data_IF_730269261899
#
_entry.id   IF_730269261899
#
_cell.length_a   1.000
_cell.length_b   1.000
_cell.length_c   1.000
_cell.angle_alpha   90.00
_cell.angle_beta   90.00
_cell.angle_gamma   90.00
#
_symmetry.space_group_name_H-M   'P 1'
#
loop_
_entity.id
_entity.type
_entity.pdbx_description
1 polymer ?
#
# COMPACT_ATOMS: atom_id res chain seq x y z
N UNK A 1 -31.34 28.81 17.49
CA UNK A 1 -31.45 29.46 18.57
C UNK A 1 -32.87 29.70 19.62
N UNK A 2 -33.58 28.78 19.18
CA UNK A 2 -35.26 29.01 19.80
C UNK A 2 -35.18 29.02 21.19
N UNK A 3 -34.23 27.96 22.17
CA UNK A 3 -34.38 27.91 23.22
C UNK A 3 -33.56 28.81 24.16
N UNK A 4 -32.83 29.37 23.52
CA UNK A 4 -32.53 30.93 24.40
C UNK A 4 -33.50 32.20 25.28
N UNK A 5 -34.45 31.91 24.56
CA UNK A 5 -35.54 33.23 25.28
C UNK A 5 -35.94 32.45 26.23
N UNK A 6 -36.38 31.23 26.41
CA UNK A 6 -37.23 30.87 27.11
C UNK A 6 -37.17 31.45 28.48
N UNK A 7 -38.49 32.34 28.89
CA UNK A 7 -38.81 32.22 30.23
C UNK A 7 -38.27 31.12 31.48
N UNK A 8 -38.56 31.64 32.71
CA UNK A 8 -38.45 30.13 33.98
C UNK A 8 -39.55 29.62 33.85
N UNK A 9 -40.64 30.68 33.86
CA UNK A 9 -41.78 29.64 33.92
C UNK A 9 -41.84 28.89 32.87
N UNK A 10 -41.79 29.31 31.55
CA UNK A 10 -41.58 28.14 30.28
C UNK A 10 -40.48 27.03 30.00
N UNK A 11 -39.30 27.03 30.77
CA UNK A 11 -38.33 26.22 31.52
C UNK A 11 -38.90 25.14 32.76
N UNK A 12 -39.03 25.50 33.78
CA UNK A 12 -39.61 25.07 34.84
C UNK A 12 -40.68 23.71 34.18
N UNK A 13 -41.57 24.79 33.81
CA UNK A 13 -42.89 23.58 33.00
C UNK A 13 -42.30 22.18 32.26
N UNK A 14 -41.07 22.68 31.82
CA UNK A 14 -40.59 21.77 30.59
C UNK A 14 -40.47 20.52 31.67
N UNK A 15 -39.32 20.78 32.50
CA UNK A 15 -38.66 20.03 33.88
C UNK A 15 -39.69 19.48 34.39
N UNK A 16 -40.56 19.96 34.81
CA UNK A 16 -41.82 19.26 35.85
C UNK A 16 -42.65 17.84 34.75
N UNK A 17 -42.75 18.48 33.12
CA UNK A 17 -43.01 16.93 32.53
C UNK A 17 -42.08 16.07 32.02
N UNK A 18 -41.27 16.58 32.65
CA UNK A 18 -40.20 15.26 32.50
C UNK A 18 -39.37 15.41 30.69
N UNK A 19 -39.70 16.51 30.53
CA UNK A 19 -39.29 17.11 28.92
C UNK A 19 -37.77 16.31 28.45
N UNK A 20 -37.63 15.69 27.72
CA UNK A 20 -36.08 15.34 26.89
C UNK A 20 -35.03 16.82 26.63
N UNK A 21 -34.04 16.68 27.65
CA UNK A 21 -33.40 18.05 26.83
C UNK A 21 -32.04 18.02 26.21
N UNK A 22 -31.27 18.66 26.00
CA UNK A 22 -30.06 18.99 25.71
C UNK A 22 -29.07 19.75 26.25
N UNK A 23 -27.84 19.90 26.89
CA UNK A 23 -27.42 20.99 26.43
C UNK A 23 -26.16 21.77 25.52
N UNK A 24 -26.47 22.83 25.10
CA UNK A 24 -25.76 23.29 24.24
C UNK A 24 -25.10 24.69 24.25
N UNK A 25 -24.33 24.68 23.54
CA UNK A 25 -22.82 25.40 23.54
C UNK A 25 -23.62 27.10 23.27
N UNK A 26 -23.57 28.12 23.86
CA UNK A 26 -23.75 29.41 23.49
C UNK A 26 -22.81 29.90 22.86
N UNK A 27 -22.76 29.93 21.15
CA UNK A 27 -22.01 30.83 20.12
C UNK A 27 -22.32 31.93 20.69
N UNK A 28 -21.74 33.17 20.27
CA UNK A 28 -21.32 34.79 20.37
C UNK A 28 -22.60 35.38 18.94
N UNK A 29 -22.60 36.17 19.07
CA UNK A 29 -23.39 36.56 17.49
C UNK A 29 -22.45 38.02 16.92
N UNK A 30 -22.37 38.02 15.99
CA UNK A 30 -21.20 38.82 15.36
C UNK A 30 -20.10 39.28 15.31
N UNK A 31 -19.30 37.80 16.22
CA UNK A 31 -18.25 37.26 16.84
C UNK A 31 -17.22 37.31 15.82
N UNK A 32 -16.22 37.98 15.07
CA UNK A 32 -14.89 36.89 13.97
C UNK A 32 -14.13 36.25 15.15
N UNK A 33 -14.06 35.13 14.96
CA UNK A 33 -13.08 34.27 15.61
C UNK A 33 -12.05 33.98 14.66
N UNK A 34 -10.92 34.08 14.83
CA UNK A 34 -9.52 34.05 14.53
C UNK A 34 -8.83 33.11 15.11
N UNK A 35 -8.03 32.33 14.34
CA UNK A 35 -6.74 31.53 14.71
C UNK A 35 -5.77 31.17 13.86
N UNK A 36 -4.30 31.02 14.36
CA UNK A 36 -3.05 30.69 13.09
C UNK A 36 -3.44 29.37 13.11
N UNK A 37 -3.30 28.40 12.13
CA UNK A 37 -3.44 27.22 11.95
C UNK A 37 -1.78 27.33 11.08
N UNK A 38 -0.75 25.80 11.55
CA UNK A 38 0.39 25.66 11.37
C UNK A 38 0.68 26.03 9.85
N UNK A 39 -0.67 25.10 9.39
CA UNK A 39 -0.49 24.37 7.55
C UNK A 39 -1.15 25.28 6.91
N UNK A 40 -2.73 25.98 7.42
CA UNK A 40 -3.58 26.30 6.57
C UNK A 40 -3.10 28.26 6.99
N UNK A 41 -2.10 28.33 7.54
CA UNK A 41 -2.06 30.43 7.96
C UNK A 41 -3.43 30.52 8.93
N UNK A 42 -3.41 32.24 8.88
CA UNK A 42 -4.50 32.62 9.38
C UNK A 42 -5.59 32.54 8.73
N UNK A 43 -7.12 32.03 10.07
CA UNK A 43 -7.72 31.39 9.07
C UNK A 43 -9.31 32.59 10.20
N UNK A 44 -10.06 33.00 9.75
CA UNK A 44 -11.27 33.56 10.20
C UNK A 44 -12.78 33.27 10.21
N UNK A 45 -13.51 32.68 11.09
CA UNK A 45 -15.07 32.31 11.05
C UNK A 45 -15.78 33.74 11.61
N UNK A 46 -16.82 33.87 10.78
CA UNK A 46 -17.70 34.58 11.71
C UNK A 46 -18.97 33.66 12.12
N UNK A 47 -18.99 33.90 13.43
CA UNK A 47 -20.03 33.05 14.57
C UNK A 47 -21.22 33.22 14.06
N UNK A 48 -21.85 33.81 13.29
CA UNK A 48 -22.93 33.76 13.01
C UNK A 48 -23.28 32.35 12.13
N UNK A 49 -22.04 32.11 11.11
CA UNK A 49 -22.19 31.15 10.70
C UNK A 49 -22.54 29.71 11.79
N UNK A 50 -22.05 29.82 12.41
CA UNK A 50 -22.05 28.81 13.90
C UNK A 50 -23.15 28.55 14.57
N UNK A 51 -23.91 27.59 14.54
CA UNK A 51 -24.81 26.86 15.25
C UNK A 51 -24.60 26.68 16.94
N UNK A 52 -25.68 26.88 17.47
CA UNK A 52 -25.71 26.48 18.97
C UNK A 52 -25.09 25.10 19.20
N UNK A 53 -24.06 24.30 19.38
CA UNK A 53 -23.40 23.50 18.89
C UNK A 53 -24.11 22.58 20.29
N UNK A 54 -24.85 20.76 20.44
CA UNK A 54 -25.25 20.26 21.39
C UNK A 54 -23.37 19.56 22.15
N UNK A 55 -23.54 19.67 23.30
CA UNK A 55 -22.59 19.53 24.32
C UNK A 55 -22.59 17.93 24.33
N UNK A 56 -23.87 17.89 25.48
CA UNK A 56 -24.45 16.72 25.77
C UNK A 56 -25.94 16.69 25.75
N UNK A 57 -26.14 15.30 25.34
CA UNK A 57 -27.13 14.28 24.68
C UNK A 57 -28.16 14.32 26.09
N UNK A 58 -29.65 14.03 25.40
CA UNK A 58 -30.30 13.95 26.74
C UNK A 58 -30.11 12.55 27.32
N UNK A 59 -29.42 11.76 26.91
CA UNK A 59 -29.04 10.55 27.52
C UNK A 59 -27.99 10.77 28.75
N UNK A 60 -27.28 11.95 28.85
CA UNK A 60 -26.33 12.20 29.61
C UNK A 60 -25.22 11.94 29.39
N UNK A 61 -24.75 11.67 27.77
CA UNK A 61 -23.47 11.33 27.04
C UNK A 61 -22.75 12.60 26.69
N UNK A 62 -21.76 12.99 26.10
CA UNK A 62 -21.29 14.04 25.83
C UNK A 62 -21.22 13.65 24.22
N UNK A 63 -20.89 14.76 23.82
CA UNK A 63 -20.82 14.96 22.11
C UNK A 63 -19.55 14.89 21.66
N UNK A 64 -18.70 14.30 20.75
CA UNK A 64 -17.47 14.79 20.15
C UNK A 64 -16.94 16.31 20.17
N UNK A 65 -17.95 17.63 20.61
CA UNK A 65 -17.23 18.86 20.62
C UNK A 65 -16.50 19.01 22.04
N UNK A 66 -17.80 18.47 23.10
CA UNK A 66 -16.70 18.41 24.78
C UNK A 66 -16.15 17.62 24.71
N UNK A 67 -16.30 16.58 24.59
CA UNK A 67 -15.23 15.41 24.73
C UNK A 67 -13.89 15.92 24.90
N UNK A 68 -13.43 15.94 23.05
CA UNK A 68 -12.36 16.38 22.45
C UNK A 68 -11.74 17.37 23.58
N UNK A 69 -11.99 18.29 23.49
CA UNK A 69 -12.26 19.97 24.17
C UNK A 69 -11.65 19.75 25.54
N UNK A 70 -12.16 19.03 26.96
CA UNK A 70 -11.89 18.26 27.74
C UNK A 70 -11.02 16.94 27.64
N UNK A 71 -10.76 16.63 27.10
CA UNK A 71 -10.12 15.44 27.04
C UNK A 71 -8.37 15.83 26.53
N UNK A 72 -8.22 16.74 25.41
CA UNK A 72 -7.13 17.68 25.09
C UNK A 72 -6.57 18.10 26.14
N UNK A 73 -7.43 19.08 26.77
CA UNK A 73 -6.83 19.81 27.71
C UNK A 73 -6.51 19.23 28.85
N UNK A 74 -7.37 18.12 29.53
CA UNK A 74 -6.70 17.25 30.64
C UNK A 74 -5.81 16.41 30.24
N UNK A 75 -5.01 16.19 29.12
CA UNK A 75 -4.18 15.50 28.57
C UNK A 75 -3.01 16.25 28.27
N UNK A 76 -3.10 17.54 28.34
CA UNK A 76 -2.45 18.49 27.68
C UNK A 76 -1.41 18.63 26.67
N UNK A 77 -2.54 18.40 25.52
CA UNK A 77 -2.10 18.40 24.26
C UNK A 77 -2.19 20.09 23.92
N UNK A 78 -0.57 20.31 23.18
CA UNK A 78 0.03 21.45 23.25
C UNK A 78 -0.36 21.75 21.37
N UNK A 79 -0.51 20.63 20.84
CA UNK A 79 -0.85 20.45 19.11
C UNK A 79 -1.68 19.50 18.89
N UNK A 80 -2.64 20.18 18.22
CA UNK A 80 -4.13 19.47 17.76
C UNK A 80 -3.69 18.73 16.28
N UNK A 81 -3.15 18.04 16.01
CA UNK A 81 -2.98 17.62 14.23
C UNK A 81 -4.10 17.15 13.46
N UNK A 82 -4.98 17.31 12.56
CA UNK A 82 -6.16 16.28 12.43
C UNK A 82 -6.27 16.73 10.83
N UNK A 83 -6.98 15.76 10.54
CA UNK A 83 -7.52 16.09 8.59
C UNK A 83 -8.32 17.40 8.71
N UNK A 84 -8.30 18.26 7.15
CA UNK A 84 -9.17 19.63 7.11
C UNK A 84 -9.95 19.60 7.25
N UNK A 85 -10.97 18.53 7.20
CA UNK A 85 -12.23 18.11 7.42
C UNK A 85 -12.73 18.53 8.95
N UNK A 86 -12.08 18.67 9.81
CA UNK A 86 -12.53 19.22 11.21
C UNK A 86 -12.27 20.30 11.75
N UNK A 87 -11.78 20.97 9.88
CA UNK A 87 -11.24 23.03 10.46
C UNK A 87 -12.29 23.45 11.01
N UNK A 88 -13.98 23.26 9.95
CA UNK A 88 -14.97 24.20 10.45
C UNK A 88 -15.33 24.15 11.95
N UNK A 89 -14.84 22.87 12.71
CA UNK A 89 -15.56 22.63 13.97
C UNK A 89 -14.75 23.37 14.83
N UNK A 90 -13.00 23.96 14.42
CA UNK A 90 -11.98 24.58 15.37
C UNK A 90 -12.47 25.74 15.99
N UNK A 91 -13.54 27.03 15.24
CA UNK A 91 -14.06 27.67 16.13
C UNK A 91 -14.71 27.53 17.05
N UNK A 92 -16.02 26.22 16.89
CA UNK A 92 -16.39 25.85 18.18
C UNK A 92 -15.67 25.46 19.42
N UNK A 93 -14.54 24.70 19.41
CA UNK A 93 -13.49 24.03 20.41
C UNK A 93 -13.23 25.37 20.50
N UNK A 94 -12.40 26.70 20.18
CA UNK A 94 -11.85 27.50 20.42
C UNK A 94 -12.97 28.67 21.41
N UNK A 95 -14.46 28.85 21.32
CA UNK A 95 -15.05 29.05 22.09
C UNK A 95 -15.33 28.35 23.21
N UNK A 96 -14.95 27.17 23.37
CA UNK A 96 -15.33 26.06 24.66
C UNK A 96 -13.52 26.17 25.49
N UNK A 97 -12.69 25.95 25.17
CA UNK A 97 -11.62 26.82 25.81
C UNK A 97 -11.58 27.66 26.52
N UNK A 98 -12.26 29.38 25.65
CA UNK A 98 -12.29 30.63 26.32
C UNK A 98 -13.37 30.38 26.99
N UNK A 99 -14.96 29.55 27.13
CA UNK A 99 -15.57 29.34 28.14
C UNK A 99 -15.09 28.70 29.33
N UNK A 100 -14.05 27.75 29.36
CA UNK A 100 -13.68 26.93 30.14
C UNK A 100 -12.29 27.23 30.78
N UNK A 101 -11.84 28.74 30.41
CA UNK A 101 -10.82 29.23 30.86
C UNK A 101 -9.76 28.72 30.46
N UNK A 102 -9.38 27.78 29.63
CA UNK A 102 -8.36 27.05 29.48
C UNK A 102 -7.68 27.44 28.43
N UNK A 103 -6.31 27.14 28.52
CA UNK A 103 -4.91 27.28 26.86
C UNK A 103 -5.70 26.76 26.02
N UNK A 104 -5.63 27.58 24.99
CA UNK A 104 -5.97 26.76 23.59
C UNK A 104 -4.92 26.41 22.85
N UNK A 105 -4.58 24.96 22.25
CA UNK A 105 -3.54 24.47 21.73
C UNK A 105 -3.56 25.21 20.39
N UNK A 106 -2.04 25.04 19.69
CA UNK A 106 -2.08 25.17 18.01
C UNK A 106 -2.34 23.99 17.42
N UNK A 107 -3.28 24.50 16.98
CA UNK A 107 -3.83 23.82 15.98
C UNK A 107 -3.08 23.50 14.15
N UNK A 108 -2.87 22.34 13.47
CA UNK A 108 -2.78 21.98 12.39
C UNK A 108 -3.56 21.08 11.33
N UNK A 109 -4.32 21.76 10.34
CA UNK A 109 -5.35 21.39 9.38
C UNK A 109 -4.54 20.49 8.86
N UNK A 110 -4.08 19.14 8.21
CA UNK A 110 -3.78 17.98 7.47
C UNK A 110 -4.31 18.41 5.93
N UNK A 111 -3.91 18.28 4.61
CA UNK A 111 -4.42 18.09 3.40
C UNK A 111 -5.19 16.83 3.43
N UNK A 112 -6.43 16.67 2.61
CA UNK A 112 -7.07 15.16 2.70
C UNK A 112 -6.65 14.66 1.37
N UNK A 113 -6.63 13.21 1.45
CA UNK A 113 -6.00 12.09 0.90
C UNK A 113 -7.20 12.05 -0.51
N UNK A 114 -6.73 12.22 -1.70
CA UNK A 114 -7.70 12.13 -2.69
C UNK A 114 -6.93 10.74 -3.46
N UNK A 115 -7.64 10.32 -4.30
CA UNK A 115 -7.66 9.51 -5.43
C UNK A 115 -7.47 9.61 -6.74
N UNK A 116 -6.47 8.96 -7.89
CA UNK A 116 -6.14 9.41 -9.15
C UNK A 116 -6.80 10.44 -9.41
N UNK A 117 -8.19 10.07 -9.84
CA UNK A 117 -9.02 11.24 -10.03
C UNK A 117 -9.51 12.63 -8.86
N UNK A 118 -9.05 12.72 -8.31
CA UNK A 118 -8.87 13.71 -7.58
C UNK A 118 -9.94 13.84 -6.37
N UNK A 119 -10.96 13.25 -6.78
CA UNK A 119 -11.93 12.96 -5.97
C UNK A 119 -11.47 12.51 -4.17
N UNK A 120 -12.20 12.65 -3.18
CA UNK A 120 -11.77 12.76 -1.79
C UNK A 120 -11.55 10.59 -1.91
N UNK A 121 -10.84 10.89 -1.19
CA UNK A 121 -10.34 9.22 -0.71
C UNK A 121 -11.95 8.64 0.36
N UNK A 122 -12.44 7.76 -0.07
CA UNK A 122 -13.47 7.15 0.32
C UNK A 122 -13.49 5.31 0.43
N UNK A 123 -13.71 4.99 1.43
CA UNK A 123 -13.65 3.23 1.55
C UNK A 123 -14.90 2.69 0.73
N UNK A 124 -15.53 3.77 -0.19
CA UNK A 124 -16.30 2.86 -1.37
C UNK A 124 -15.81 2.40 -2.46
N UNK A 125 -14.21 2.93 -2.65
CA UNK A 125 -13.51 2.95 -3.78
C UNK A 125 -12.36 2.52 -3.55
N UNK A 126 -12.29 0.97 -3.51
CA UNK A 126 -11.05 0.15 -3.17
C UNK A 126 -10.69 0.06 -1.66
N UNK A 127 -9.15 -0.87 -1.71
CA UNK A 127 -8.26 -0.75 -0.13
C UNK A 127 -8.39 0.39 0.39
N UNK A 128 -8.62 1.04 1.37
CA UNK A 128 -8.52 2.16 2.36
C UNK A 128 -8.13 1.59 3.73
N UNK A 129 -8.26 0.37 4.11
CA UNK A 129 -8.24 0.07 5.54
C UNK A 129 -6.58 -0.52 5.36
N UNK A 130 -5.70 -0.33 6.18
CA UNK A 130 -4.38 -0.73 6.66
C UNK A 130 -4.11 -2.12 6.48
N UNK A 131 -5.01 -3.15 7.15
CA UNK A 131 -5.07 -4.41 6.84
C UNK A 131 -4.83 -5.00 5.25
N UNK A 132 -5.75 -3.88 4.74
CA UNK A 132 -5.95 -4.85 3.73
C UNK A 132 -4.38 -4.74 2.49
N UNK A 133 -3.48 -3.67 2.74
CA UNK A 133 -2.16 -4.05 2.35
C UNK A 133 -1.48 -4.84 3.28
N UNK A 134 -1.29 -4.58 4.57
CA UNK A 134 -0.81 -6.21 5.72
C UNK A 134 -1.45 -7.32 4.71
N UNK A 135 -2.12 -7.22 4.30
CA UNK A 135 -2.71 -8.81 3.87
C UNK A 135 -2.02 -9.02 2.07
N UNK A 136 -1.82 -8.01 1.52
CA UNK A 136 -0.99 -7.98 0.21
C UNK A 136 0.17 -8.17 0.48
N UNK A 137 0.95 -8.13 1.59
CA UNK A 137 2.51 -8.24 1.61
C UNK A 137 2.65 -6.59 1.99
N UNK A 138 2.71 -5.74 1.22
CA UNK A 138 3.33 -3.82 1.98
C UNK A 138 4.31 -3.65 2.93
N UNK A 139 5.28 -3.52 3.05
CA UNK A 139 6.28 -3.37 4.24
C UNK A 139 5.19 -2.22 4.97
N UNK A 140 5.64 -2.49 6.57
CA UNK A 140 5.50 -0.95 7.36
C UNK A 140 6.26 0.26 6.70
N UNK A 141 7.55 -0.47 6.55
CA UNK A 141 8.36 1.23 6.39
C UNK A 141 8.30 1.71 5.09
N UNK A 142 7.74 0.89 3.77
CA UNK A 142 7.30 1.54 2.85
C UNK A 142 5.90 2.09 2.77
N UNK A 143 4.60 1.86 3.75
CA UNK A 143 3.85 2.36 4.18
C UNK A 143 3.90 3.85 4.80
N UNK A 144 4.71 3.94 5.46
CA UNK A 144 5.23 4.88 6.38
C UNK A 144 6.17 5.78 5.77
N UNK A 145 6.78 5.60 4.78
CA UNK A 145 7.82 6.58 4.05
C UNK A 145 6.90 7.18 3.16
N UNK A 146 6.12 5.95 2.37
CA UNK A 146 5.22 6.82 1.28
C UNK A 146 4.17 7.66 1.86
N UNK A 147 3.27 6.80 3.03
CA UNK A 147 1.94 8.16 3.58
C UNK A 147 3.17 9.77 4.26
N UNK A 148 4.17 9.41 4.69
CA UNK A 148 4.90 10.63 5.13
C UNK A 148 5.27 11.80 4.00
N UNK A 149 5.45 11.03 2.81
CA UNK A 149 5.38 12.28 1.37
C UNK A 149 4.14 12.83 1.05
N UNK A 150 2.76 11.75 1.98
CA UNK A 150 1.57 12.82 1.12
C UNK A 150 1.00 13.43 2.16
N UNK A 151 1.41 14.84 1.37
CA UNK A 151 1.13 16.21 2.12
C UNK A 151 2.22 16.91 2.47
N UNK A 152 3.49 16.69 2.51
CA UNK A 152 4.85 16.88 3.28
C UNK A 152 6.32 16.59 2.32
N UNK A 153 6.80 17.65 2.02
CA UNK A 153 7.89 17.59 1.47
C UNK A 153 9.38 17.92 2.91
N UNK A 154 10.34 17.52 2.83
CA UNK A 154 11.19 18.30 3.71
C UNK A 154 12.29 18.96 3.09
N UNK A 155 11.88 19.17 1.71
CA UNK A 155 13.09 19.98 1.30
C UNK A 155 14.27 19.57 0.90
N UNK A 156 15.28 20.05 0.46
CA UNK A 156 16.67 19.33 0.50
C UNK A 156 17.35 19.46 1.98
N UNK A 157 17.89 18.42 2.28
CA UNK A 157 18.93 18.13 3.28
C UNK A 157 20.28 18.86 3.22
N UNK A 158 21.18 18.72 3.97
CA UNK A 158 22.72 18.85 3.80
C UNK A 158 23.33 17.95 3.26
N UNK A 159 22.33 16.83 3.85
CA UNK A 159 23.22 15.02 3.57
C UNK A 159 22.27 14.79 2.32
N UNK A 160 21.33 15.14 1.41
CA UNK A 160 20.72 14.76 0.31
C UNK A 160 22.10 16.08 -0.54
N UNK A 161 22.04 16.98 -0.15
CA UNK A 161 23.16 18.04 -1.25
C UNK A 161 24.71 17.41 -1.15
N UNK A 162 25.35 16.45 -0.05
CA UNK A 162 26.16 16.26 0.04
C UNK A 162 26.50 14.31 -1.00
N UNK A 163 25.25 13.99 -1.29
CA UNK A 163 25.04 12.94 -1.93
C UNK A 163 24.62 13.27 -3.32
N UNK A 164 24.78 14.66 -3.94
CA UNK A 164 24.95 15.68 -5.41
C UNK A 164 23.48 14.85 -5.53
N UNK A 165 22.33 14.52 -4.65
CA UNK A 165 20.83 14.14 -4.80
C UNK A 165 19.94 15.53 -4.84
N UNK A 166 19.02 15.59 -5.84
CA UNK A 166 18.09 16.69 -5.98
C UNK A 166 16.74 16.52 -4.70
N UNK A 167 16.06 15.41 -4.83
CA UNK A 167 15.56 14.79 -3.72
C UNK A 167 15.45 13.81 -3.05
N UNK A 168 15.14 13.77 -1.37
CA UNK A 168 15.43 12.03 -1.18
C UNK A 168 13.87 11.54 -1.17
N UNK A 169 13.48 11.24 -1.68
CA UNK A 169 12.10 9.78 -1.30
C UNK A 169 12.14 8.65 -0.28
N UNK A 170 13.38 7.97 -0.14
CA UNK A 170 13.55 7.17 0.54
C UNK A 170 14.17 7.53 2.07
N UNK A 171 13.54 7.17 2.96
CA UNK A 171 13.79 7.49 4.18
C UNK A 171 13.26 6.29 5.08
N UNK A 172 14.31 5.77 6.36
CA UNK A 172 14.05 5.46 7.53
C UNK A 172 13.51 6.10 8.18
N UNK A 173 12.70 4.95 9.59
CA UNK A 173 11.64 6.12 10.53
C UNK A 173 13.02 7.54 11.64
N UNK A 174 13.75 7.06 11.37
CA UNK A 174 15.22 7.73 12.18
C UNK A 174 15.22 9.10 11.10
N UNK A 175 15.09 9.09 10.28
CA UNK A 175 15.64 9.81 9.22
C UNK A 175 13.80 10.94 9.05
N UNK A 176 12.75 10.20 9.46
CA UNK A 176 11.82 11.07 9.26
C UNK A 176 11.40 11.81 10.18
N UNK A 177 11.89 11.18 11.89
CA UNK A 177 12.04 11.58 13.11
C UNK A 177 12.69 12.62 13.18
N UNK A 178 13.93 12.18 12.55
CA UNK A 178 14.71 13.90 12.94
C UNK A 178 14.05 15.20 11.52
N UNK A 179 14.12 14.63 10.80
CA UNK A 179 13.45 15.66 9.26
C UNK A 179 11.87 16.56 9.52
N UNK A 180 11.32 15.51 10.23
CA UNK A 180 9.43 16.02 10.06
C UNK A 180 9.72 17.38 11.27
N UNK A 181 8.99 18.09 10.02
CA UNK A 181 8.20 19.63 10.54
C UNK A 181 7.04 19.77 9.78
N UNK A 182 6.30 20.16 11.08
CA UNK A 182 4.97 20.38 10.56
C UNK A 182 4.86 21.87 9.48
N UNK A 183 5.75 22.74 9.79
CA UNK A 183 5.62 23.81 8.73
C UNK A 183 5.82 23.58 7.45
N UNK A 184 6.60 22.19 6.97
CA UNK A 184 6.69 21.40 5.52
C UNK A 184 5.77 20.98 5.24
N UNK A 185 4.87 20.62 5.93
CA UNK A 185 3.48 20.06 5.64
C UNK A 185 2.49 21.45 4.61
N UNK A 186 1.84 20.75 3.29
CA UNK A 186 1.82 21.78 2.41
C UNK A 186 -0.11 21.46 2.43
N UNK A 187 -0.89 22.46 1.51
CA UNK A 187 -1.88 22.49 1.79
C UNK A 187 -2.61 21.62 0.85
N UNK A 188 -2.06 21.85 -0.42
CA UNK A 188 -3.19 20.62 -1.21
C UNK A 188 -3.15 19.02 -1.27
N UNK A 189 -4.63 19.06 -1.57
CA UNK A 189 -4.51 17.98 -1.27
C UNK A 189 -3.58 16.70 -1.86
N UNK A 190 -3.10 15.31 -1.22
CA UNK A 190 -2.27 14.42 -1.46
C UNK A 190 -3.09 13.54 -1.98
N UNK A 191 -2.44 13.22 -3.89
CA UNK A 191 -2.99 11.92 -4.25
C UNK A 191 -2.30 10.77 -3.68
N UNK A 192 -3.53 9.44 -3.54
CA UNK A 192 -2.93 8.59 -3.22
C UNK A 192 -2.66 7.58 -4.56
N UNK A 193 -1.69 7.40 -4.84
CA UNK A 193 -0.66 6.86 -6.27
C UNK A 193 -0.28 5.36 -5.80
N UNK A 194 -1.13 4.17 -6.40
CA UNK A 194 -0.78 2.94 -6.19
C UNK A 194 0.58 2.27 -6.67
N UNK A 195 0.75 3.02 -7.62
CA UNK A 195 1.84 2.37 -8.44
C UNK A 195 3.26 3.25 -7.53
N UNK A 196 3.32 4.66 -7.17
CA UNK A 196 4.01 5.28 -6.50
C UNK A 196 4.31 4.53 -5.13
N UNK A 197 3.13 3.91 -4.27
CA UNK A 197 3.63 2.76 -3.35
C UNK A 197 4.15 1.38 -3.56
N UNK A 198 3.82 0.78 -4.37
CA UNK A 198 4.73 -0.09 -5.98
C UNK A 198 5.80 -0.12 -5.36
N UNK A 199 5.94 0.96 -6.01
CA UNK A 199 7.81 1.31 -6.37
C UNK A 199 8.71 1.13 -4.81
N UNK A 200 7.96 1.92 -3.99
CA UNK A 200 8.47 2.14 -2.65
C UNK A 200 8.71 1.15 -2.00
N UNK A 201 7.21 0.30 -1.90
CA UNK A 201 7.39 -1.31 -1.24
C UNK A 201 8.75 -1.84 -2.19
N UNK A 202 8.79 -2.06 -3.50
CA UNK A 202 10.10 -2.83 -4.07
C UNK A 202 11.33 -2.49 -3.53
N UNK A 203 11.41 -1.12 -3.48
CA UNK A 203 12.82 -0.83 -2.86
C UNK A 203 13.49 -0.82 -1.61
N UNK A 204 12.15 -1.11 -0.97
CA UNK A 204 12.64 -1.79 0.84
C UNK A 204 12.41 -3.77 0.53
N UNK A 205 11.64 -3.66 -0.75
CA UNK A 205 12.08 -5.35 -0.68
C UNK A 205 13.65 -5.57 -1.04
N UNK A 206 13.98 -4.57 -2.05
CA UNK A 206 15.19 -5.21 -2.51
C UNK A 206 16.11 -5.35 -1.28
N UNK A 207 16.05 -4.28 -0.20
CA UNK A 207 17.34 -4.28 0.84
C UNK A 207 17.01 -5.86 2.00
N UNK A 208 16.07 -6.58 1.88
CA UNK A 208 15.96 -7.91 2.51
C UNK A 208 16.77 -8.67 1.80
N UNK A 209 17.47 -9.20 3.45
CA UNK A 209 18.91 -10.76 2.81
C UNK A 209 17.52 -11.62 2.41
N UNK A 210 18.44 -12.85 2.03
CA UNK A 210 17.85 -13.94 1.77
C UNK A 210 17.13 -14.59 3.09
N UNK A 211 17.51 -14.74 3.75
CA UNK A 211 16.75 -15.15 5.27
C UNK A 211 15.59 -14.53 5.91
N UNK A 212 15.53 -13.29 5.60
CA UNK A 212 14.33 -12.00 5.84
C UNK A 212 13.55 -12.28 4.50
N UNK A 213 13.56 -12.27 3.29
CA UNK A 213 12.76 -12.78 2.18
C UNK A 213 12.16 -13.79 1.99
N UNK A 214 12.78 -14.98 2.81
CA UNK A 214 12.28 -16.02 2.84
C UNK A 214 11.45 -16.24 3.83
N UNK A 215 11.84 -15.56 5.02
CA UNK A 215 11.13 -15.51 5.97
C UNK A 215 9.79 -14.75 5.80
N UNK A 216 9.54 -13.61 5.90
CA UNK A 216 8.61 -12.52 5.54
C UNK A 216 7.63 -13.33 4.05
N UNK A 217 8.27 -13.70 3.28
CA UNK A 217 7.37 -14.46 2.18
C UNK A 217 6.22 -15.87 2.45
N UNK A 218 6.78 -16.64 3.90
CA UNK A 218 6.26 -17.55 4.25
C UNK A 218 4.76 -17.84 4.26
N UNK A 219 4.25 -17.08 4.63
CA UNK A 219 2.70 -16.52 4.67
C UNK A 219 2.30 -16.61 3.52
N UNK A 220 3.02 -16.61 2.37
CA UNK A 220 2.18 -16.33 0.92
C UNK A 220 2.92 -17.67 0.34
N UNK A 221 3.33 -18.60 0.77
CA UNK A 221 3.91 -19.44 -0.11
C UNK A 221 2.77 -20.76 0.15
N UNK A 222 2.71 -21.87 -0.76
CA UNK A 222 2.56 -22.99 -0.43
C UNK A 222 2.90 -23.95 0.51
N UNK A 223 2.56 -25.41 0.05
CA UNK A 223 3.22 -26.47 0.98
C UNK A 223 4.75 -26.41 0.22
N UNK A 224 5.80 -26.08 0.97
CA UNK A 224 7.56 -26.20 0.42
C UNK A 224 7.96 -27.63 0.83
N UNK A 225 7.30 -28.19 0.75
CA UNK A 225 8.41 -29.82 2.00
C UNK A 225 9.02 -29.92 0.74
N UNK A 226 8.85 -29.80 -0.91
CA UNK A 226 9.59 -30.51 -2.05
C UNK A 226 11.09 -30.19 -1.82
N UNK A 227 11.23 -28.61 -1.26
CA UNK A 227 12.50 -28.40 -2.05
C UNK A 227 13.39 -26.93 -0.48
N UNK A 228 14.59 -27.48 -0.39
CA UNK A 228 15.44 -26.91 0.55
C UNK A 228 15.13 -25.26 0.42
N UNK A 229 15.49 -24.88 1.66
CA UNK A 229 15.58 -23.05 1.81
C UNK A 229 16.48 -22.36 0.77
N UNK A 230 17.78 -23.05 0.15
CA UNK A 230 18.23 -22.28 -0.34
C UNK A 230 17.75 -22.14 -1.99
N UNK A 231 17.02 -23.75 -2.48
CA UNK A 231 15.97 -23.25 -3.49
C UNK A 231 14.68 -22.35 -3.30
N UNK A 232 14.09 -22.23 -2.43
CA UNK A 232 13.39 -21.58 -2.21
C UNK A 232 13.66 -19.92 -2.49
N UNK A 233 14.98 -19.87 -1.34
CA UNK A 233 15.13 -18.08 -1.51
C UNK A 233 15.67 -18.13 -2.97
N UNK A 234 16.41 -18.82 -3.97
CA UNK A 234 16.01 -18.45 -5.19
C UNK A 234 15.79 -18.06 -5.93
N UNK A 235 14.13 -19.04 -5.82
CA UNK A 235 13.02 -18.47 -6.64
C UNK A 235 12.48 -17.32 -6.14
N UNK A 236 12.55 -16.68 -4.95
CA UNK A 236 11.92 -15.56 -4.47
C UNK A 236 12.79 -14.16 -4.89
N UNK A 237 14.42 -14.83 -5.12
CA UNK A 237 15.30 -13.78 -5.55
C UNK A 237 14.88 -13.40 -7.07
N UNK A 238 14.64 -14.36 -7.79
CA UNK A 238 14.52 -14.42 -9.28
C UNK A 238 13.01 -13.44 -9.73
N UNK A 239 12.23 -13.62 -8.88
CA UNK A 239 10.85 -12.39 -8.64
C UNK A 239 10.99 -11.28 -8.06
N UNK A 240 11.88 -11.18 -7.09
CA UNK A 240 12.34 -10.18 -6.04
C UNK A 240 12.45 -8.63 -6.73
N UNK A 241 12.73 -8.78 -7.57
CA UNK A 241 13.30 -7.51 -8.44
C UNK A 241 11.89 -6.92 -9.45
N UNK A 242 10.87 -8.03 -9.96
CA UNK A 242 9.98 -7.93 -10.55
C UNK A 242 8.36 -7.63 -9.83
N UNK A 243 8.46 -7.88 -8.75
CA UNK A 243 7.25 -7.94 -7.68
C UNK A 243 7.25 -6.73 -6.65
N UNK A 244 5.98 -6.03 -6.69
CA UNK A 244 5.94 -5.33 -5.71
C UNK A 244 5.72 -5.75 -4.32
N UNK A 245 4.86 -6.97 -3.92
CA UNK A 245 4.91 -7.01 -2.37
C UNK A 245 4.80 -8.96 -2.59
N UNK A 246 5.20 -8.70 -0.79
CA UNK A 246 5.24 -10.23 -0.82
C UNK A 246 4.25 -10.92 -1.37
N UNK A 247 3.08 -10.94 -1.58
CA UNK A 247 2.02 -11.68 -1.86
C UNK A 247 2.19 -11.61 -3.47
N UNK A 248 2.51 -10.86 -4.12
CA UNK A 248 3.03 -10.77 -5.25
C UNK A 248 3.82 -11.86 -5.67
N UNK A 249 5.21 -11.89 -5.04
CA UNK A 249 6.39 -12.85 -4.60
C UNK A 249 5.44 -14.46 -4.87
N UNK A 250 4.94 -14.28 -3.78
CA UNK A 250 4.53 -15.68 -3.41
C UNK A 250 3.14 -15.87 -4.48
N UNK A 251 2.83 -15.55 -5.18
CA UNK A 251 2.23 -16.11 -6.20
C UNK A 251 2.56 -16.71 -7.02
N UNK A 252 3.72 -15.69 -7.35
CA UNK A 252 4.84 -15.27 -8.95
C UNK A 252 5.26 -16.88 -8.84
N UNK A 253 6.08 -16.79 -7.71
CA UNK A 253 7.07 -18.61 -7.53
C UNK A 253 5.94 -19.64 -7.08
N UNK A 254 4.60 -19.29 -7.11
CA UNK A 254 3.61 -20.49 -6.92
C UNK A 254 3.61 -21.83 -7.93
N UNK A 255 4.37 -21.85 -9.27
CA UNK A 255 4.37 -22.80 -10.13
C UNK A 255 5.18 -23.93 -10.20
N UNK A 256 7.09 -23.37 -8.83
CA UNK A 256 7.41 -24.36 -8.42
C UNK A 256 6.86 -25.34 -7.97
N UNK A 257 5.87 -25.38 -6.81
CA UNK A 257 5.59 -25.96 -5.79
C UNK A 257 4.52 -26.98 -6.43
N UNK A 258 3.83 -26.65 -7.21
CA UNK A 258 2.40 -27.00 -8.35
C UNK A 258 2.72 -27.26 -9.40
N UNK A 259 2.00 -28.52 -10.27
CA UNK A 259 1.91 -28.39 -11.46
C UNK A 259 1.15 -27.37 -12.18
N UNK A 260 1.26 -26.47 -12.97
CA UNK A 260 0.61 -25.25 -13.63
C UNK A 260 -0.43 -25.66 -14.83
N UNK A 261 -1.67 -24.80 -14.30
CA UNK A 261 -2.86 -25.19 -15.22
C UNK A 261 -2.41 -24.12 -16.62
N UNK A 262 -2.50 -23.73 -17.59
CA UNK A 262 -2.84 -23.06 -18.63
C UNK A 262 -3.50 -24.05 -19.83
N UNK A 263 -4.06 -22.80 -20.38
CA UNK A 263 -4.71 -23.08 -21.58
C UNK A 263 -3.75 -23.24 -22.61
N UNK A 264 -3.85 -24.17 -23.88
CA UNK A 264 -2.44 -24.33 -24.39
C UNK A 264 -2.18 -23.44 -25.81
N UNK A 265 -2.97 -22.26 -25.44
CA UNK A 265 -2.78 -21.14 -26.66
C UNK A 265 -1.28 -20.26 -26.30
N UNK A 266 -1.05 -20.54 -24.79
CA UNK A 266 -0.05 -19.82 -24.05
C UNK A 266 1.34 -20.37 -24.22
N UNK A 267 1.08 -21.56 -24.99
CA UNK A 267 2.40 -22.38 -25.82
C UNK A 267 2.89 -21.65 -26.95
N UNK A 268 1.30 -20.70 -27.39
CA UNK A 268 1.99 -20.21 -28.71
C UNK A 268 3.03 -19.03 -28.75
N UNK A 269 3.70 -18.77 -29.65
CA UNK A 269 4.58 -18.09 -29.89
C UNK A 269 3.86 -16.75 -31.50
N UNK A 270 3.67 -16.01 -30.99
CA UNK A 270 2.95 -15.50 -32.41
C UNK A 270 2.20 -16.71 -32.94
N UNK A 271 2.12 -16.73 -34.17
CA UNK A 271 1.51 -17.33 -34.95
C UNK A 271 2.04 -19.09 -35.25
N UNK A 272 2.74 -19.05 -34.57
CA UNK A 272 2.94 -21.25 -34.45
C UNK A 272 2.18 -21.93 -34.39
N UNK A 273 2.17 -22.77 -35.13
CA UNK A 273 1.10 -23.93 -35.60
C UNK A 273 1.23 -24.69 -34.42
N UNK A 274 0.44 -25.74 -34.12
CA UNK A 274 0.16 -26.40 -33.01
C UNK A 274 1.52 -27.64 -33.67
N UNK A 275 1.62 -28.02 -34.64
CA UNK A 275 2.82 -28.89 -34.89
C UNK A 275 4.01 -28.41 -34.62
N UNK A 276 4.38 -27.12 -34.95
CA UNK A 276 5.90 -26.49 -34.40
C UNK A 276 5.60 -26.41 -32.73
N UNK A 277 4.52 -26.09 -32.48
CA UNK A 277 5.00 -26.42 -30.60
C UNK A 277 5.14 -27.61 -30.57
N UNK A 278 4.82 -28.57 -30.80
CA UNK A 278 4.71 -29.88 -30.37
C UNK A 278 6.22 -30.59 -30.88
N UNK A 279 6.64 -30.07 -31.91
CA UNK A 279 8.57 -30.11 -32.20
C UNK A 279 9.19 -29.46 -31.41
N UNK A 280 8.69 -27.94 -30.39
CA UNK A 280 9.51 -27.52 -29.90
C UNK A 280 9.38 -28.28 -28.49
N UNK A 281 8.95 -28.40 -27.88
CA UNK A 281 8.17 -29.32 -26.74
C UNK A 281 9.01 -30.47 -26.81
N UNK A 282 9.00 -30.95 -28.25
CA UNK A 282 10.02 -32.50 -28.24
C UNK A 282 11.26 -32.03 -28.57
N UNK A 283 11.40 -31.68 -28.78
CA UNK A 283 13.11 -31.10 -29.14
C UNK A 283 13.41 -30.69 -27.28
N UNK A 284 13.14 -30.01 -26.60
CA UNK A 284 12.99 -29.58 -25.21
C UNK A 284 13.03 -30.72 -24.81
N UNK A 285 12.09 -31.82 -24.38
CA UNK A 285 12.44 -32.93 -24.03
C UNK A 285 13.54 -33.81 -24.58
N UNK A 286 14.00 -33.92 -25.47
CA UNK A 286 14.94 -34.75 -25.89
C UNK A 286 16.37 -34.26 -25.53
N UNK A 287 16.70 -32.76 -25.31
CA UNK A 287 17.77 -31.68 -25.12
C UNK A 287 17.61 -32.41 -22.72
N UNK A 288 16.50 -32.16 -22.31
CA UNK A 288 16.83 -32.53 -20.71
C UNK A 288 17.00 -33.71 -20.48
N UNK A 289 16.07 -34.70 -21.83
CA UNK A 289 16.76 -36.38 -21.44
C UNK A 289 18.08 -36.72 -21.56
N UNK A 290 18.97 -36.16 -22.54
CA UNK A 290 20.17 -36.11 -22.59
C UNK A 290 21.61 -35.55 -21.84
N UNK A 291 20.90 -34.67 -20.86
CA UNK A 291 21.31 -33.66 -20.12
C UNK A 291 21.86 -34.61 -18.69
N UNK A 292 22.92 -34.51 -18.47
CA UNK A 292 22.97 -35.52 -16.95
C UNK A 292 22.92 -34.75 -16.10
N UNK A 293 22.47 -35.47 -15.02
CA UNK A 293 21.79 -34.13 -13.59
C UNK A 293 23.08 -33.38 -13.16
N UNK A 294 24.48 -34.03 -13.08
CA UNK A 294 25.29 -33.09 -12.36
C UNK A 294 25.35 -31.59 -12.91
N UNK A 295 24.89 -31.82 -14.72
CA UNK A 295 25.22 -30.97 -15.28
C UNK A 295 23.89 -29.93 -15.84
N UNK A 296 23.00 -30.41 -15.23
CA UNK A 296 21.76 -29.64 -15.11
C UNK A 296 21.85 -28.04 -14.25
N UNK A 297 22.27 -27.25 -14.78
CA UNK A 297 22.79 -25.78 -14.71
C UNK A 297 21.98 -25.02 -15.23
N UNK A 298 21.65 -24.01 -15.16
CA UNK A 298 21.18 -22.73 -16.11
C UNK A 298 21.88 -22.14 -17.10
N UNK A 299 23.13 -22.11 -16.62
CA UNK A 299 24.37 -21.98 -17.93
C UNK A 299 24.59 -22.60 -18.55
N UNK A 300 24.28 -24.30 -18.75
CA UNK A 300 24.80 -25.45 -19.33
C UNK A 300 23.25 -25.70 -20.48
N UNK A 301 22.35 -25.47 -19.55
CA UNK A 301 21.10 -25.23 -20.53
C UNK A 301 20.71 -24.51 -21.39
N UNK A 302 21.40 -22.97 -20.76
CA UNK A 302 20.98 -22.37 -21.94
C UNK A 302 22.50 -22.47 -22.50
N UNK A 303 23.62 -22.78 -23.06
CA UNK A 303 24.32 -23.34 -23.91
C UNK A 303 23.57 -24.11 -24.76
N UNK A 304 23.23 -25.00 -24.82
CA UNK A 304 22.91 -26.33 -25.36
C UNK A 304 21.23 -25.28 -26.13
N UNK A 305 20.49 -25.05 -25.66
CA UNK A 305 19.17 -24.52 -26.17
C UNK A 305 19.22 -23.58 -26.35
N UNK A 306 20.52 -22.53 -26.76
CA UNK A 306 20.59 -21.53 -27.60
C UNK A 306 21.39 -22.28 -29.12
N UNK A 307 21.85 -22.91 -29.22
CA UNK A 307 22.54 -23.66 -29.81
C UNK A 307 21.60 -24.14 -30.81
N UNK A 308 20.49 -25.27 -30.54
CA UNK A 308 19.79 -25.83 -30.84
C UNK A 308 18.74 -25.12 -31.52
N UNK A 309 18.35 -23.59 -30.55
CA UNK A 309 17.45 -22.74 -31.23
C UNK A 309 17.76 -21.89 -32.61
N UNK A 310 19.61 -22.23 -33.19
CA UNK A 310 20.01 -21.70 -34.29
C UNK A 310 18.92 -22.35 -35.07
N UNK A 311 18.38 -23.82 -35.25
CA UNK A 311 17.94 -24.64 -36.32
C UNK A 311 15.71 -24.28 -36.16
N UNK A 312 15.59 -23.18 -35.80
CA UNK A 312 14.20 -22.53 -35.88
C UNK A 312 14.42 -21.29 -36.45
N UNK A 313 13.16 -20.68 -36.46
CA UNK A 313 13.32 -19.63 -37.57
C UNK A 313 13.93 -18.29 -36.50
N UNK A 314 12.98 -18.82 -34.91
CA UNK A 314 13.85 -17.38 -34.12
C UNK A 314 13.85 -18.25 -32.83
N UNK A 315 14.61 -17.33 -32.09
CA UNK A 315 15.37 -18.18 -30.67
C UNK A 315 13.66 -18.33 -29.98
N UNK A 316 12.97 -17.64 -30.10
CA UNK A 316 11.17 -17.96 -29.75
C UNK A 316 10.35 -18.82 -29.72
N UNK A 317 10.71 -19.28 -30.88
CA UNK A 317 9.79 -20.48 -31.19
C UNK A 317 10.08 -21.49 -30.10
N UNK A 318 11.17 -22.14 -29.89
CA UNK A 318 12.11 -22.95 -28.80
C UNK A 318 12.08 -22.82 -27.43
N UNK A 319 12.20 -21.24 -27.35
CA UNK A 319 12.06 -21.00 -26.07
C UNK A 319 10.87 -20.64 -25.10
N UNK A 320 10.23 -20.20 -25.68
CA UNK A 320 8.78 -19.99 -25.63
C UNK A 320 7.78 -20.83 -24.90
N UNK A 321 7.59 -21.93 -25.74
CA UNK A 321 6.71 -23.20 -25.65
C UNK A 321 7.39 -23.83 -24.12
N UNK A 322 8.97 -23.87 -24.51
CA UNK A 322 9.68 -24.12 -23.19
C UNK A 322 9.36 -23.30 -21.55
N UNK A 323 9.14 -22.50 -21.62
CA UNK A 323 9.09 -21.20 -20.45
C UNK A 323 7.70 -21.52 -20.47
N UNK A 324 6.91 -21.58 -21.06
CA UNK A 324 5.53 -21.38 -20.55
C UNK A 324 5.09 -22.81 -20.56
N UNK A 325 5.29 -24.01 -21.42
CA UNK A 325 5.41 -25.37 -20.03
C UNK A 325 5.51 -25.28 -18.96
N UNK A 326 6.69 -24.71 -18.06
CA UNK A 326 7.43 -25.17 -17.15
C UNK A 326 6.99 -24.06 -16.55
N UNK A 327 6.44 -22.84 -16.12
CA UNK A 327 5.93 -21.77 -15.34
C UNK A 327 3.92 -21.89 -15.73
N UNK A 328 3.58 -21.68 -16.67
CA UNK A 328 2.38 -21.93 -17.01
C UNK A 328 1.58 -20.54 -16.86
N UNK A 329 2.83 -19.27 -17.00
CA UNK A 329 3.01 -18.03 -16.57
C UNK A 329 3.25 -17.47 -18.10
N UNK A 330 2.31 -15.92 -18.83
CA UNK A 330 2.44 -15.14 -19.67
C UNK A 330 4.39 -14.32 -19.41
N UNK A 331 4.22 -13.92 -17.87
CA UNK A 331 5.83 -13.25 -17.69
C UNK A 331 5.83 -14.28 -16.69
N UNK A 332 7.49 -14.23 -16.60
CA UNK A 332 7.91 -15.71 -15.68
C UNK A 332 9.58 -15.27 -15.56
N UNK A 333 10.43 -16.01 -14.91
CA UNK A 333 12.02 -15.99 -15.27
C UNK A 333 12.19 -16.72 -15.83
N UNK A 334 14.05 -16.19 -16.48
CA UNK A 334 14.25 -17.28 -17.50
C UNK A 334 14.28 -18.64 -17.79
N UNK A 335 13.72 -19.50 -18.35
CA UNK A 335 13.21 -21.13 -18.43
C UNK A 335 14.59 -21.72 -18.32
N UNK A 336 15.60 -21.32 -18.31
CA UNK A 336 17.36 -22.10 -17.74
C UNK A 336 16.89 -21.81 -16.11
N UNK A 337 16.72 -20.83 -15.78
CA UNK A 337 16.52 -21.17 -14.38
C UNK A 337 15.70 -21.69 -13.39
N UNK A 338 14.51 -21.79 -14.70
CA UNK A 338 13.03 -22.51 -13.94
C UNK A 338 13.76 -23.96 -13.72
N UNK A 339 14.41 -24.69 -15.07
CA UNK A 339 14.87 -26.08 -15.32
C UNK A 339 15.61 -26.22 -14.01
N UNK A 340 16.70 -25.45 -14.05
CA UNK A 340 17.84 -25.88 -13.23
C UNK A 340 17.26 -26.17 -11.60
N UNK A 341 16.09 -25.40 -11.43
CA UNK A 341 15.57 -25.44 -9.57
C UNK A 341 14.31 -26.25 -9.95
N UNK A 342 13.38 -26.51 -10.56
CA UNK A 342 12.66 -27.69 -11.03
C UNK A 342 13.31 -29.10 -11.14
N UNK A 343 14.55 -28.99 -11.60
CA UNK A 343 15.44 -30.77 -12.16
C UNK A 343 14.94 -31.40 -13.29
N UNK A 344 15.49 -31.94 -13.51
CA UNK A 344 14.80 -32.92 -14.91
C UNK A 344 13.67 -33.10 -14.35
N UNK A 345 13.45 -34.27 -13.38
CA UNK A 345 12.15 -34.83 -13.54
C UNK A 345 11.30 -34.20 -13.43
N UNK A 346 10.78 -33.11 -12.81
CA UNK A 346 9.75 -31.84 -12.72
C UNK A 346 9.05 -31.20 -13.82
N UNK A 347 10.74 -30.86 -14.50
CA UNK A 347 11.09 -30.40 -15.60
C UNK A 347 10.03 -31.77 -17.06
N UNK A 348 10.88 -32.74 -16.93
CA UNK A 348 9.72 -33.77 -17.77
C UNK A 348 9.02 -33.83 -18.37
N UNK A 349 8.10 -33.87 -16.71
CA UNK A 349 6.88 -34.31 -16.75
C UNK A 349 5.75 -33.01 -17.08
N UNK A 350 6.14 -31.88 -16.75
CA UNK A 350 5.74 -30.19 -16.90
C UNK A 350 5.63 -30.31 -18.64
N UNK A 351 6.76 -30.97 -19.35
CA UNK A 351 7.05 -30.95 -20.87
C UNK A 351 6.25 -31.63 -21.39
N UNK A 352 6.16 -33.47 -21.04
CA UNK A 352 5.33 -34.20 -21.44
C UNK A 352 3.35 -33.75 -21.39
N UNK A 353 3.43 -33.13 -19.85
CA UNK A 353 1.96 -32.52 -19.92
C UNK A 353 1.30 -31.44 -20.94
N UNK A 354 2.44 -30.60 -20.91
CA UNK A 354 2.39 -29.94 -22.40
C UNK A 354 2.38 -30.48 -23.80
N UNK A 355 3.53 -31.28 -24.49
CA UNK A 355 2.89 -32.22 -25.78
C UNK A 355 1.40 -33.01 -25.42
N UNK A 356 0.76 -33.19 -24.34
CA UNK A 356 -0.05 -33.98 -24.18
C UNK A 356 -1.89 -32.87 -24.57
N UNK A 357 -1.13 -31.79 -24.19
CA UNK A 357 -2.69 -30.30 -24.41
C UNK A 357 -2.11 -30.25 -25.71
N UNK A 358 -1.65 -30.14 -26.45
CA UNK A 358 -1.20 -29.91 -28.07
C UNK A 358 -1.90 -31.04 -28.78
N UNK A 359 -2.35 -32.31 -28.53
CA UNK A 359 -1.85 -33.60 -29.03
C UNK A 359 -3.42 -33.83 -29.35
#
# INVERSE_FOLDING_TARGET
>A
RRCRKLSKEEIEKKLESGAPYVIRMKIPQGRKIEFDDIVRGKISYNSDELDDQVLLKSDGYPTYHLAVVVDDHLMQISHVTRTEEWLPSTPKHILLYEYLGWEIPRFAHLPLLLNTDKTKMSKRKGDVAVEDYIKKGYLPQAMINYLALLGWNPGLSPEVLAKGEHEQEMFSMQELIRNFDLHKVHKAGAVFDIEKLNWFNSQYLRKFSDEELLEKTRPYLPNTKDFSNEQIIRMLNLEKERSATLAAIGESVKFYFNLPEYESSLLKWKDMADSDIKKSLETSREIISQTDEQSFTSQKLSEVFLEKAKGFKNRGELLWPLRASLSGQKFSPPPFDILEILGKGKSSERINAAIEKIS
#
